data_IF_888258129294
#
_entry.id   IF_888258129294
#
_cell.length_a   1.000
_cell.length_b   1.000
_cell.length_c   1.000
_cell.angle_alpha   90.00
_cell.angle_beta   90.00
_cell.angle_gamma   90.00
#
_symmetry.space_group_name_H-M   'P 1'
#
loop_
_entity.id
_entity.type
_entity.pdbx_description
1 polymer ?
#
# COMPACT_ATOMS: atom_id res chain seq x y z
N UNK A 1 -9.19 83.84 -37.61
CA UNK A 1 -7.31 82.99 -37.62
C UNK A 1 -7.37 83.12 -36.24
N UNK A 2 -7.32 82.43 -35.52
CA UNK A 2 -7.00 82.18 -33.93
C UNK A 2 -5.47 82.55 -33.86
N UNK A 3 -5.46 83.64 -32.47
CA UNK A 3 -4.56 84.08 -32.02
C UNK A 3 -3.22 83.18 -31.76
N UNK A 4 -3.17 82.00 -31.54
CA UNK A 4 -2.28 81.33 -31.26
C UNK A 4 -1.21 80.76 -33.08
N UNK A 5 -2.16 80.80 -33.91
CA UNK A 5 -1.89 80.74 -35.14
C UNK A 5 -0.69 82.19 -35.65
N UNK A 6 -1.33 83.43 -35.19
CA UNK A 6 -0.73 84.60 -35.81
C UNK A 6 0.80 84.39 -34.74
N UNK A 7 0.53 84.02 -33.69
CA UNK A 7 1.79 84.33 -32.48
C UNK A 7 2.87 83.00 -33.25
N UNK A 8 2.64 82.02 -33.65
CA UNK A 8 3.59 81.14 -34.06
C UNK A 8 4.29 81.56 -35.61
N UNK A 9 3.74 82.20 -37.09
CA UNK A 9 3.66 82.70 -37.58
C UNK A 9 4.58 83.54 -37.50
N UNK A 10 4.17 84.85 -36.68
CA UNK A 10 5.46 85.74 -36.42
C UNK A 10 6.67 85.65 -35.82
N UNK A 11 6.96 84.48 -35.03
CA UNK A 11 7.91 83.73 -34.09
C UNK A 11 8.28 82.61 -35.39
N UNK A 12 8.12 81.81 -36.01
CA UNK A 12 8.69 81.08 -36.52
C UNK A 12 9.94 81.06 -36.95
N UNK A 13 10.54 82.16 -37.46
CA UNK A 13 12.14 82.49 -37.65
C UNK A 13 13.00 82.18 -36.47
N UNK A 14 12.38 82.51 -35.04
CA UNK A 14 13.32 82.19 -34.15
C UNK A 14 13.49 80.70 -33.72
N UNK A 15 12.73 79.75 -33.88
CA UNK A 15 12.58 78.69 -34.28
C UNK A 15 13.73 77.47 -35.31
N UNK A 16 14.57 78.23 -36.13
CA UNK A 16 15.38 77.97 -36.90
C UNK A 16 16.95 78.19 -36.59
N UNK A 17 17.22 79.04 -35.34
CA UNK A 17 18.34 79.61 -35.03
C UNK A 17 19.39 78.46 -34.39
N UNK A 18 18.93 77.34 -33.89
CA UNK A 18 19.62 76.50 -33.80
C UNK A 18 19.33 74.99 -34.23
N UNK A 19 20.21 74.26 -35.25
CA UNK A 19 20.12 73.02 -35.75
C UNK A 19 20.62 72.12 -34.54
N UNK A 20 19.78 71.07 -34.39
CA UNK A 20 20.43 70.01 -33.09
C UNK A 20 21.82 69.38 -33.78
N UNK A 21 22.61 69.14 -33.42
CA UNK A 21 24.12 67.90 -34.23
C UNK A 21 23.42 66.63 -33.67
N UNK A 22 22.55 66.33 -35.29
CA UNK A 22 22.30 64.99 -35.03
C UNK A 22 23.59 63.75 -34.66
N UNK A 23 24.47 64.03 -34.84
CA UNK A 23 25.77 63.13 -35.22
C UNK A 23 26.15 62.84 -33.27
N UNK A 24 26.61 64.04 -32.95
CA UNK A 24 26.73 63.83 -31.34
C UNK A 24 25.38 63.43 -30.84
N UNK A 25 24.28 63.65 -31.32
CA UNK A 25 23.34 62.79 -30.25
C UNK A 25 23.04 61.26 -30.76
N UNK A 26 23.75 61.00 -31.67
CA UNK A 26 23.49 59.56 -32.10
C UNK A 26 24.58 58.61 -31.61
N UNK A 27 25.79 59.74 -31.34
CA UNK A 27 26.92 59.09 -30.72
C UNK A 27 27.05 59.06 -29.08
N UNK A 28 26.25 60.05 -28.56
CA UNK A 28 25.51 59.44 -27.17
C UNK A 28 24.71 58.57 -26.85
N UNK A 29 23.90 57.77 -27.92
CA UNK A 29 22.79 57.06 -27.96
C UNK A 29 23.62 55.77 -28.00
N UNK A 30 24.24 55.46 -29.18
CA UNK A 30 24.94 54.45 -29.32
C UNK A 30 25.91 53.98 -27.93
N UNK A 31 26.76 54.87 -27.39
CA UNK A 31 27.54 54.56 -26.36
C UNK A 31 27.26 54.66 -25.47
N UNK A 32 25.61 54.69 -24.73
CA UNK A 32 24.52 54.09 -23.52
C UNK A 32 24.28 52.57 -24.13
N UNK A 33 24.24 52.42 -25.55
CA UNK A 33 23.40 51.07 -25.44
C UNK A 33 24.73 49.62 -25.83
N UNK A 34 25.88 50.36 -25.97
CA UNK A 34 27.15 49.09 -25.55
C UNK A 34 27.82 48.74 -24.26
N UNK A 35 27.07 49.73 -23.76
CA UNK A 35 27.61 49.99 -22.11
C UNK A 35 26.47 48.57 -21.40
N UNK A 36 25.52 48.60 -21.79
CA UNK A 36 24.24 47.51 -21.18
C UNK A 36 24.12 46.14 -22.29
N UNK A 37 25.12 46.39 -23.16
CA UNK A 37 25.52 44.85 -23.64
C UNK A 37 26.03 43.82 -22.96
N UNK A 38 26.66 44.40 -22.07
CA UNK A 38 27.58 43.35 -21.45
C UNK A 38 27.15 42.43 -20.36
N UNK A 39 26.38 41.52 -20.55
CA UNK A 39 26.20 40.11 -19.96
C UNK A 39 24.99 40.19 -19.47
N UNK A 40 23.39 39.78 -19.64
CA UNK A 40 22.96 38.69 -18.77
C UNK A 40 23.31 37.81 -19.05
N UNK A 41 23.68 36.75 -17.58
CA UNK A 41 23.88 35.38 -17.58
C UNK A 41 22.65 35.33 -17.09
N UNK A 42 22.18 34.26 -18.17
CA UNK A 42 21.21 33.47 -17.93
C UNK A 42 21.13 32.58 -17.29
N UNK A 43 21.38 31.48 -16.15
CA UNK A 43 21.38 30.85 -15.47
C UNK A 43 19.95 29.13 -16.44
N UNK A 44 20.35 28.43 -17.41
CA UNK A 44 19.11 27.69 -17.66
C UNK A 44 18.96 26.84 -16.39
N UNK A 45 17.59 26.60 -16.07
CA UNK A 45 17.19 26.20 -14.58
C UNK A 45 17.11 24.96 -15.26
N UNK A 46 17.23 24.62 -16.47
CA UNK A 46 16.96 22.57 -17.14
C UNK A 46 18.32 21.79 -16.95
N UNK A 47 19.31 22.79 -16.65
CA UNK A 47 20.57 21.95 -16.40
C UNK A 47 20.71 21.53 -14.94
N UNK A 48 20.33 21.51 -13.58
CA UNK A 48 20.43 21.03 -13.00
C UNK A 48 19.87 20.25 -12.51
N UNK A 49 20.92 18.83 -12.16
CA UNK A 49 20.15 17.84 -11.92
C UNK A 49 19.71 17.81 -10.53
N UNK A 50 19.79 19.17 -9.92
CA UNK A 50 19.05 18.55 -8.63
C UNK A 50 17.54 18.37 -8.41
N UNK A 51 16.89 19.48 -9.95
CA UNK A 51 15.51 19.28 -9.97
C UNK A 51 14.91 17.52 -10.55
N UNK A 52 15.79 17.17 -11.09
CA UNK A 52 15.61 16.16 -11.48
C UNK A 52 15.50 14.93 -10.46
N UNK A 53 15.76 15.31 -9.52
CA UNK A 53 16.18 14.16 -8.23
C UNK A 53 14.58 14.74 -7.31
N UNK A 54 14.38 16.12 -7.11
CA UNK A 54 13.35 16.51 -6.90
C UNK A 54 11.89 16.02 -7.05
N UNK A 55 12.20 16.06 -8.63
CA UNK A 55 10.69 15.50 -9.31
C UNK A 55 10.79 13.77 -9.21
N UNK A 56 11.79 13.09 -9.34
CA UNK A 56 11.70 11.28 -8.74
C UNK A 56 10.99 11.40 -7.18
N UNK A 57 11.67 12.16 -6.38
CA UNK A 57 11.24 12.60 -4.86
C UNK A 57 9.28 12.63 -4.62
N UNK A 58 9.29 13.40 -5.66
CA UNK A 58 7.83 14.20 -5.47
C UNK A 58 6.81 13.03 -6.40
N UNK A 59 7.08 12.34 -7.26
CA UNK A 59 6.80 10.79 -7.63
C UNK A 59 6.78 10.03 -6.91
N UNK A 60 7.79 9.52 -6.12
CA UNK A 60 7.54 8.09 -4.92
C UNK A 60 7.11 8.90 -3.75
N UNK A 61 6.48 10.54 -3.30
CA UNK A 61 5.77 10.74 -2.32
C UNK A 61 4.61 10.65 -2.86
N UNK A 62 4.24 10.84 -3.96
CA UNK A 62 2.62 11.16 -4.90
C UNK A 62 2.00 9.67 -4.74
N UNK A 63 3.02 8.45 -5.44
CA UNK A 63 2.76 7.29 -5.11
C UNK A 63 2.17 6.88 -4.31
N UNK A 64 3.26 6.99 -2.98
CA UNK A 64 3.11 6.50 -1.41
C UNK A 64 1.96 6.93 -1.23
N UNK A 65 1.89 8.28 -1.15
CA UNK A 65 0.42 8.87 -0.26
C UNK A 65 -1.08 8.29 -1.08
N UNK A 66 -0.83 8.18 -2.25
CA UNK A 66 -2.13 7.63 -3.21
C UNK A 66 -2.63 5.83 -2.48
N UNK A 67 -1.27 5.34 -2.66
CA UNK A 67 -1.23 4.09 -1.92
C UNK A 67 -1.87 4.16 -0.50
N UNK A 68 -0.96 4.77 0.14
CA UNK A 68 -1.13 5.04 1.52
C UNK A 68 -2.87 5.21 1.98
N UNK A 69 -3.29 6.52 1.26
CA UNK A 69 -4.59 7.25 1.80
C UNK A 69 -5.99 6.08 1.19
N UNK A 70 -5.30 5.46 0.09
CA UNK A 70 -6.38 4.26 -0.11
C UNK A 70 -6.71 3.00 0.39
N UNK A 71 -5.45 2.65 1.59
CA UNK A 71 -5.69 1.64 2.33
C UNK A 71 -6.50 2.47 3.52
N UNK A 72 -5.72 3.77 4.27
CA UNK A 72 -6.74 4.38 5.25
C UNK A 72 -7.93 3.99 4.95
N UNK A 73 -8.64 4.82 4.01
CA UNK A 73 -10.01 5.38 3.45
C UNK A 73 -10.85 3.49 3.51
N UNK A 74 -10.11 2.59 3.74
CA UNK A 74 -10.76 1.61 3.24
C UNK A 74 -11.46 0.74 4.90
N UNK A 75 -10.93 0.84 6.38
CA UNK A 75 -11.23 0.30 7.16
C UNK A 75 -11.82 0.86 8.48
N UNK A 76 -13.10 0.45 8.45
CA UNK A 76 -13.80 0.04 9.54
C UNK A 76 -12.97 0.02 10.40
N UNK A 77 -12.59 0.14 12.07
CA UNK A 77 -12.06 -0.51 12.68
C UNK A 77 -12.12 -1.42 13.16
N UNK A 78 -14.01 -2.17 12.78
CA UNK A 78 -14.52 -3.80 13.18
C UNK A 78 -13.17 -4.33 12.04
N UNK A 79 -13.40 -4.25 11.12
CA UNK A 79 -12.41 -4.92 9.63
C UNK A 79 -11.55 -5.40 10.14
N UNK A 80 -10.38 -4.21 10.45
CA UNK A 80 -9.49 -4.18 10.91
C UNK A 80 -9.31 -5.03 12.64
N UNK A 81 -10.27 -5.34 12.99
CA UNK A 81 -10.14 -5.97 14.24
C UNK A 81 -10.35 -7.61 14.02
N UNK A 82 -11.17 -8.02 12.98
CA UNK A 82 -11.39 -9.30 12.67
C UNK A 82 -9.76 -9.74 11.99
N UNK A 83 -9.68 -8.40 11.06
CA UNK A 83 -8.92 -9.49 10.61
C UNK A 83 -7.46 -9.90 11.12
N UNK A 84 -7.03 -9.17 12.57
CA UNK A 84 -6.23 -9.46 13.62
C UNK A 84 -6.45 -10.93 14.03
N UNK A 85 -7.70 -11.10 14.44
CA UNK A 85 -8.42 -12.14 15.49
C UNK A 85 -8.28 -13.69 14.67
N UNK A 86 -8.49 -13.25 12.87
CA UNK A 86 -8.28 -14.25 12.35
C UNK A 86 -6.47 -14.83 11.70
N UNK A 87 -5.55 -13.82 11.76
CA UNK A 87 -4.52 -14.16 11.44
C UNK A 87 -3.45 -14.42 13.08
N UNK A 88 -4.16 -14.08 14.02
CA UNK A 88 -3.95 -14.52 15.35
C UNK A 88 -3.95 -16.08 15.35
N UNK A 89 -5.32 -16.76 14.99
CA UNK A 89 -5.67 -17.94 14.95
C UNK A 89 -4.82 -18.63 14.01
N UNK A 90 -4.77 -18.29 12.46
CA UNK A 90 -4.25 -19.02 12.09
C UNK A 90 -2.12 -19.00 11.90
N UNK A 91 -1.84 -18.44 12.85
CA UNK A 91 -0.64 -18.11 13.42
C UNK A 91 -0.65 -19.53 13.87
N UNK A 92 -1.50 -19.28 14.96
CA UNK A 92 -1.35 -20.69 16.32
C UNK A 92 -2.11 -21.79 15.74
N UNK A 93 -2.96 -22.03 14.97
CA UNK A 93 -3.55 -23.32 14.61
C UNK A 93 -3.28 -24.06 13.99
N UNK A 94 -2.78 -23.00 12.86
CA UNK A 94 -2.97 -23.71 11.41
C UNK A 94 -1.47 -24.90 11.53
N UNK A 95 -0.16 -24.78 12.44
CA UNK A 95 0.55 -25.25 11.28
C UNK A 95 0.35 -26.59 12.98
N UNK A 96 0.01 -26.17 13.99
CA UNK A 96 -0.24 -27.55 14.67
C UNK A 96 -1.53 -28.30 14.48
N UNK A 97 -2.59 -27.87 14.30
CA UNK A 97 -3.38 -28.43 13.02
C UNK A 97 -2.58 -29.85 11.98
N UNK A 98 -2.10 -29.23 10.94
CA UNK A 98 -1.10 -29.67 9.84
C UNK A 98 0.16 -30.70 10.97
N UNK A 99 0.81 -30.67 12.07
CA UNK A 99 1.52 -31.73 12.67
C UNK A 99 0.77 -32.96 13.19
N UNK A 100 -0.27 -32.24 13.71
CA UNK A 100 -1.69 -33.40 14.57
C UNK A 100 -1.46 -34.87 13.47
N UNK A 101 -2.12 -33.92 11.75
CA UNK A 101 -2.43 -34.32 11.09
C UNK A 101 -1.70 -35.52 10.37
N UNK A 102 -0.22 -35.10 10.69
CA UNK A 102 1.30 -36.01 10.09
C UNK A 102 1.28 -37.26 11.00
N UNK A 103 0.88 -36.50 12.32
CA UNK A 103 1.33 -37.83 13.41
C UNK A 103 0.49 -38.45 13.33
N UNK A 104 -1.02 -38.32 12.97
CA UNK A 104 -1.90 -39.61 12.95
C UNK A 104 -1.51 -40.29 11.46
N UNK A 105 -0.93 -40.16 10.68
CA UNK A 105 -0.57 -40.63 9.48
C UNK A 105 0.34 -41.53 9.78
N UNK A 106 1.45 -41.08 10.67
CA UNK A 106 2.35 -42.01 11.08
C UNK A 106 2.30 -42.85 11.70
N UNK A 107 1.20 -42.91 12.55
CA UNK A 107 1.06 -43.61 13.81
C UNK A 107 0.97 -45.13 13.47
N UNK A 108 1.88 -45.66 13.77
CA UNK A 108 2.03 -47.53 13.70
C UNK A 108 0.29 -48.40 14.55
N UNK A 109 0.08 -47.76 15.39
CA UNK A 109 -1.03 -47.84 16.47
C UNK A 109 -2.17 -47.72 16.02
N UNK A 110 -2.69 -47.58 14.72
CA UNK A 110 -4.09 -46.70 14.56
C UNK A 110 -3.87 -47.91 13.03
N UNK A 111 -5.44 -48.01 13.12
CA UNK A 111 -5.72 -49.08 11.80
C UNK A 111 -5.52 -48.02 10.63
N UNK A 112 -5.59 -48.52 9.79
CA UNK A 112 -5.79 -47.69 8.01
C UNK A 112 -7.37 -47.35 8.15
N UNK A 113 -8.17 -47.75 8.24
CA UNK A 113 -9.43 -47.62 8.44
C UNK A 113 -9.45 -46.37 9.56
N UNK A 114 -9.24 -46.73 10.40
CA UNK A 114 -9.32 -45.15 11.81
C UNK A 114 -8.56 -44.29 11.00
N UNK A 115 -7.36 -44.05 10.64
CA UNK A 115 -6.80 -43.20 9.64
C UNK A 115 -7.51 -42.00 8.85
N UNK A 116 -8.41 -43.24 7.64
CA UNK A 116 -8.89 -42.72 6.40
C UNK A 116 -10.13 -42.16 6.72
N UNK A 117 -11.07 -42.98 8.01
CA UNK A 117 -12.10 -41.89 8.50
C UNK A 117 -11.69 -40.32 9.03
N UNK A 118 -10.60 -40.68 9.97
CA UNK A 118 -9.82 -39.36 10.68
C UNK A 118 -9.57 -38.30 9.74
N UNK A 119 -9.05 -38.59 8.53
CA UNK A 119 -8.66 -37.57 7.57
C UNK A 119 -9.68 -37.52 6.65
N UNK A 120 -10.38 -37.91 6.42
CA UNK A 120 -11.54 -37.69 5.91
C UNK A 120 -12.60 -36.72 6.51
N UNK A 121 -12.88 -36.69 7.87
CA UNK A 121 -13.01 -35.38 8.84
C UNK A 121 -12.17 -34.12 8.59
N UNK A 122 -11.15 -34.36 8.77
CA UNK A 122 -9.93 -33.30 8.60
C UNK A 122 -10.04 -32.35 7.10
N UNK A 123 -10.43 -33.27 5.85
CA UNK A 123 -10.58 -32.88 5.09
C UNK A 123 -12.01 -31.84 4.32
N UNK A 124 -13.12 -32.56 5.02
CA UNK A 124 -14.37 -31.46 5.40
C UNK A 124 -14.32 -30.57 6.20
N UNK A 125 -13.64 -30.46 7.14
CA UNK A 125 -13.52 -29.26 8.04
C UNK A 125 -12.36 -28.04 7.05
N UNK A 126 -11.30 -29.07 6.35
CA UNK A 126 -10.13 -27.29 5.57
C UNK A 126 -11.26 -27.21 4.69
N UNK A 127 -12.13 -27.74 4.03
CA UNK A 127 -12.67 -26.95 3.33
C UNK A 127 -14.02 -26.07 3.53
N UNK A 128 -14.58 -26.50 5.08
CA UNK A 128 -15.61 -25.43 5.43
C UNK A 128 -14.26 -24.32 5.77
N UNK A 129 -13.67 -24.36 6.48
CA UNK A 129 -12.58 -23.11 6.18
C UNK A 129 -12.55 -22.57 5.79
N UNK A 130 -11.76 -23.18 4.26
CA UNK A 130 -11.62 -22.05 2.94
C UNK A 130 -13.11 -21.84 2.27
N UNK A 131 -14.01 -22.12 2.51
CA UNK A 131 -15.35 -21.08 2.30
C UNK A 131 -15.47 -20.45 3.12
N UNK A 132 -15.44 -20.52 4.60
CA UNK A 132 -15.66 -18.79 5.98
C UNK A 132 -14.60 -18.04 5.38
N UNK A 133 -13.43 -18.38 5.11
CA UNK A 133 -12.21 -17.58 4.57
C UNK A 133 -12.78 -16.67 3.35
N UNK A 134 -13.50 -17.64 2.48
CA UNK A 134 -14.18 -16.17 1.40
C UNK A 134 -15.27 -15.43 1.33
N UNK A 135 -15.71 -16.12 2.25
CA UNK A 135 -17.35 -15.64 3.11
C UNK A 135 -17.05 -14.14 3.62
N UNK A 136 -16.07 -14.11 4.61
CA UNK A 136 -14.98 -13.44 5.41
C UNK A 136 -14.86 -12.26 4.20
N UNK A 137 -14.32 -12.10 3.16
CA UNK A 137 -13.97 -11.33 2.19
C UNK A 137 -14.57 -10.59 1.43
N UNK A 138 -15.78 -11.29 1.65
CA UNK A 138 -17.17 -10.49 0.60
C UNK A 138 -17.54 -9.61 2.00
N UNK A 139 -17.32 -9.31 3.22
CA UNK A 139 -17.95 -8.36 3.93
C UNK A 139 -19.24 -9.06 4.71
N UNK A 140 -19.79 -10.05 4.63
CA UNK A 140 -20.58 -10.65 5.34
C UNK A 140 -20.91 -10.44 7.01
N UNK A 141 -21.34 -10.08 7.70
CA UNK A 141 -21.41 -9.85 9.06
C UNK A 141 -19.81 -10.77 9.71
N UNK A 142 -18.81 -10.16 9.57
CA UNK A 142 -17.81 -10.59 9.59
C UNK A 142 -17.43 -11.32 11.07
N UNK A 143 -18.51 -10.60 11.93
CA UNK A 143 -17.98 -10.99 13.66
C UNK A 143 -18.45 -12.93 13.92
N UNK A 144 -20.19 -13.06 13.24
CA UNK A 144 -19.90 -14.30 12.85
C UNK A 144 -19.51 -15.44 12.14
N UNK A 145 -18.77 -14.77 11.06
CA UNK A 145 -18.17 -15.86 10.22
C UNK A 145 -16.64 -15.90 11.52
N UNK A 146 -15.93 -15.07 11.77
CA UNK A 146 -14.95 -15.29 12.94
C UNK A 146 -15.75 -15.92 13.84
N UNK A 147 -16.81 -16.49 14.29
CA UNK A 147 -17.09 -17.30 15.60
C UNK A 147 -17.24 -18.67 14.83
N UNK A 148 -17.46 -18.84 13.31
CA UNK A 148 -17.71 -20.27 12.66
C UNK A 148 -16.33 -20.54 12.36
N UNK A 149 -15.00 -19.76 12.30
CA UNK A 149 -13.89 -20.09 12.22
C UNK A 149 -13.45 -20.49 13.37
N UNK A 150 -13.51 -20.27 14.48
CA UNK A 150 -13.33 -20.64 16.01
C UNK A 150 -14.01 -22.05 16.12
N UNK A 151 -15.10 -21.83 15.57
CA UNK A 151 -15.93 -23.30 15.64
C UNK A 151 -15.58 -24.60 15.33
N UNK A 152 -15.04 -23.97 13.81
CA UNK A 152 -14.24 -25.07 12.92
C UNK A 152 -12.87 -25.45 13.61
N UNK A 153 -12.05 -24.82 13.92
CA UNK A 153 -10.38 -25.14 15.05
C UNK A 153 -11.01 -25.97 15.85
N UNK A 154 -12.04 -25.16 16.53
CA UNK A 154 -12.65 -26.25 18.14
C UNK A 154 -12.90 -27.66 17.23
N UNK A 155 -13.67 -28.02 16.38
CA UNK A 155 -14.16 -29.38 15.65
C UNK A 155 -12.65 -30.24 15.79
N UNK A 156 -12.15 -29.91 15.04
CA UNK A 156 -10.61 -30.60 14.64
C UNK A 156 -9.90 -30.82 15.72
N UNK A 157 -9.93 -30.03 16.74
CA UNK A 157 -9.22 -30.09 18.41
C UNK A 157 -10.02 -31.42 18.64
N UNK A 158 -11.25 -31.61 19.13
CA UNK A 158 -11.71 -32.58 19.80
C UNK A 158 -11.83 -33.92 18.81
N UNK A 159 -11.75 -33.78 17.36
CA UNK A 159 -11.14 -35.01 16.30
C UNK A 159 -10.46 -35.18 17.48
N UNK A 160 -9.42 -34.84 17.00
CA UNK A 160 -7.74 -35.27 17.79
C UNK A 160 -7.92 -35.54 18.97
N UNK A 161 -8.23 -35.02 20.22
CA UNK A 161 -8.33 -35.51 21.37
C UNK A 161 -8.77 -37.01 21.31
N UNK A 162 -10.16 -37.03 20.55
CA UNK A 162 -11.06 -38.61 20.54
C UNK A 162 -10.24 -39.33 20.48
N UNK A 163 -9.80 -39.59 18.73
CA UNK A 163 -8.37 -40.53 18.42
C UNK A 163 -7.52 -40.29 19.71
N UNK A 164 -6.64 -39.50 20.12
CA UNK A 164 -6.07 -39.63 20.87
C UNK A 164 -5.98 -40.68 21.89
N UNK A 165 -7.29 -40.39 22.63
CA UNK A 165 -8.05 -41.44 23.59
C UNK A 165 -7.87 -42.43 22.80
N UNK A 166 -8.96 -42.79 22.06
CA UNK A 166 -8.53 -44.14 21.24
C UNK A 166 -7.17 -45.01 21.44
N UNK A 167 -6.42 -44.29 21.01
CA UNK A 167 -4.83 -44.73 21.15
C UNK A 167 -4.68 -45.24 22.46
N UNK A 168 -5.14 -44.53 23.29
CA UNK A 168 -4.89 -44.72 24.57
C UNK A 168 -5.39 -45.69 25.32
N UNK A 169 -6.59 -45.70 25.05
CA UNK A 169 -7.34 -46.61 25.50
C UNK A 169 -7.38 -48.31 25.12
N UNK A 170 -6.95 -48.19 24.09
CA UNK A 170 -6.37 -49.71 23.20
C UNK A 170 -5.42 -49.88 23.78
N UNK A 171 -4.07 -49.07 24.00
CA UNK A 171 -2.75 -49.61 24.69
C UNK A 171 -3.32 -50.04 26.34
N UNK A 172 -4.26 -49.48 26.68
CA UNK A 172 -4.55 -49.99 28.36
C UNK A 172 -4.92 -51.28 28.46
N UNK A 173 -5.99 -51.63 27.32
CA UNK A 173 -6.69 -53.11 27.59
C UNK A 173 -5.50 -53.94 27.02
N UNK A 174 -4.47 -53.81 25.96
CA UNK A 174 -3.25 -54.57 26.15
C UNK A 174 -2.35 -54.69 26.82
N UNK A 175 -2.22 -53.91 28.37
CA UNK A 175 -1.02 -53.93 29.11
C UNK A 175 -1.60 -55.19 30.27
N UNK A 176 -3.50 -54.70 30.34
CA UNK A 176 -4.24 -55.61 31.15
C UNK A 176 -3.99 -57.04 31.01
N UNK A 177 -4.39 -57.44 29.67
CA UNK A 177 -3.94 -58.91 29.18
C UNK A 177 -2.69 -59.38 29.66
N UNK A 178 -1.31 -58.27 29.67
CA UNK A 178 -0.02 -58.98 29.57
C UNK A 178 0.55 -59.44 30.79
N UNK A 179 -0.71 -59.94 31.79
CA UNK A 179 0.07 -60.60 33.16
C UNK A 179 -0.97 -61.58 33.79
N UNK A 180 -0.78 -62.50 32.85
CA UNK A 180 -1.31 -64.34 32.82
C UNK A 180 -0.67 -65.13 32.45
N UNK A 181 0.08 -65.45 32.87
CA UNK A 181 1.10 -67.12 33.23
C UNK A 181 1.38 -66.79 34.88
#
# INVERSE_FOLDING_TARGET
>A
MDNFEKHIRENAAQFDEHKADRAKLWAQISAQLQEKEKETKVIPLWRSSLLRIAVVIAVIVSVAGFVGLSMFNKNSGEDQYVSKELLEINMHYKDLVAYQVELVKKNPNLSEEDKAEFLSFMDELDTEYETLRLEMQKNLDNERVLEAVVANYKKRIELIQRLLQKINDSKKIEDDYGYTL
#
